data_IF_768628966219
#
_entry.id   IF_768628966219
#
_cell.length_a   1.000
_cell.length_b   1.000
_cell.length_c   1.000
_cell.angle_alpha   90.00
_cell.angle_beta   90.00
_cell.angle_gamma   90.00
#
_symmetry.space_group_name_H-M   'P 1'
#
loop_
_entity.id
_entity.type
_entity.pdbx_description
1 polymer ?
#
# COMPACT_ATOMS: atom_id res chain seq x y z
N UNK A 1 -12.38 -8.65 -6.60
CA UNK A 1 -11.85 -8.98 -8.08
C UNK A 1 -10.63 -10.40 -8.00
N UNK A 2 -11.16 -11.14 -8.09
CA UNK A 2 -10.19 -12.27 -8.11
C UNK A 2 -9.82 -12.67 -10.06
N UNK A 3 -10.76 -12.25 -10.42
CA UNK A 3 -10.16 -12.52 -11.98
C UNK A 3 -8.99 -12.48 -12.68
N UNK A 4 -8.76 -11.00 -11.82
CA UNK A 4 -7.29 -10.72 -12.82
C UNK A 4 -6.29 -11.56 -12.15
N UNK A 5 -6.03 -12.09 -11.12
CA UNK A 5 -4.97 -12.97 -10.07
C UNK A 5 -5.19 -14.35 -10.81
N UNK A 6 -6.46 -14.99 -10.86
CA UNK A 6 -6.71 -16.21 -11.73
C UNK A 6 -6.21 -16.16 -13.06
N UNK A 7 -6.67 -14.81 -14.20
CA UNK A 7 -5.85 -15.38 -15.60
C UNK A 7 -4.67 -15.26 -15.77
N UNK A 8 -3.74 -14.43 -14.50
CA UNK A 8 -2.19 -14.54 -14.36
C UNK A 8 -2.02 -15.69 -13.81
N UNK A 9 -2.44 -16.71 -13.15
CA UNK A 9 -2.16 -17.70 -12.53
C UNK A 9 -2.29 -18.76 -13.49
N UNK A 10 -3.34 -18.64 -14.25
CA UNK A 10 -3.55 -19.76 -15.61
C UNK A 10 -2.63 -19.47 -16.74
N UNK A 11 -2.12 -18.32 -16.56
CA UNK A 11 -0.83 -18.25 -17.51
C UNK A 11 0.64 -18.82 -17.83
N UNK A 12 0.57 -18.48 -15.95
CA UNK A 12 2.02 -19.13 -15.38
C UNK A 12 1.54 -20.70 -15.91
N UNK A 13 1.00 -21.43 -15.60
CA UNK A 13 0.45 -22.73 -15.19
C UNK A 13 0.92 -23.40 -16.92
N UNK A 14 -0.12 -22.43 -17.44
CA UNK A 14 -0.21 -22.82 -18.93
C UNK A 14 1.44 -22.54 -19.37
N UNK A 15 1.97 -21.46 -19.45
CA UNK A 15 3.38 -21.52 -19.73
C UNK A 15 4.64 -22.76 -19.28
N UNK A 16 4.57 -23.07 -18.03
CA UNK A 16 5.39 -23.94 -17.44
C UNK A 16 4.75 -25.02 -17.66
N UNK A 17 3.71 -25.66 -18.48
CA UNK A 17 2.77 -26.80 -19.03
C UNK A 17 3.39 -26.84 -20.12
N UNK A 18 3.69 -25.48 -21.08
CA UNK A 18 3.99 -25.86 -22.22
C UNK A 18 5.57 -25.87 -22.55
N UNK A 19 6.72 -25.26 -21.33
CA UNK A 19 7.64 -25.36 -21.06
C UNK A 19 8.31 -27.01 -21.15
N UNK A 20 7.39 -27.81 -19.88
CA UNK A 20 7.63 -29.61 -19.98
C UNK A 20 7.53 -29.84 -21.04
N UNK A 21 6.45 -29.53 -22.50
CA UNK A 21 6.33 -30.06 -23.29
C UNK A 21 7.58 -29.88 -24.72
N UNK A 22 8.06 -28.60 -24.25
CA UNK A 22 8.71 -27.86 -25.46
C UNK A 22 10.14 -28.90 -25.26
N UNK A 23 10.66 -28.99 -23.83
CA UNK A 23 11.24 -29.50 -23.74
C UNK A 23 11.75 -30.90 -23.68
N UNK A 24 10.69 -31.48 -24.29
CA UNK A 24 10.47 -33.13 -25.30
C UNK A 24 11.26 -33.02 -26.69
N UNK A 25 11.15 -31.98 -27.09
CA UNK A 25 11.15 -31.57 -28.54
C UNK A 25 12.10 -30.30 -28.60
N UNK A 26 12.86 -30.85 -29.85
CA UNK A 26 13.60 -30.10 -30.34
C UNK A 26 13.95 -28.31 -30.88
N UNK A 27 13.13 -27.74 -29.80
CA UNK A 27 13.24 -26.90 -30.17
C UNK A 27 13.90 -25.56 -29.49
N UNK A 28 13.93 -24.34 -29.91
CA UNK A 28 15.49 -23.31 -29.73
C UNK A 28 15.12 -23.23 -28.02
N UNK A 29 16.16 -23.53 -27.23
CA UNK A 29 16.66 -23.47 -26.23
C UNK A 29 15.94 -21.54 -25.44
N UNK A 30 15.73 -20.64 -26.26
CA UNK A 30 15.61 -19.27 -26.49
C UNK A 30 13.88 -18.98 -25.95
N UNK A 31 13.05 -20.36 -26.59
CA UNK A 31 11.28 -20.26 -26.11
C UNK A 31 11.54 -20.75 -24.82
N UNK A 32 11.84 -21.92 -24.33
CA UNK A 32 11.95 -22.39 -22.87
C UNK A 32 12.07 -21.04 -21.70
N UNK A 33 13.13 -20.78 -22.49
CA UNK A 33 14.04 -19.35 -21.28
C UNK A 33 12.97 -18.48 -21.00
N UNK A 34 12.23 -18.25 -22.45
CA UNK A 34 11.09 -16.75 -22.44
C UNK A 34 9.94 -17.55 -21.72
N UNK A 35 9.68 -18.78 -21.25
CA UNK A 35 8.37 -19.33 -21.20
C UNK A 35 8.62 -18.99 -19.32
N UNK A 36 10.12 -19.86 -18.75
CA UNK A 36 10.36 -19.49 -17.65
C UNK A 36 9.98 -18.39 -17.05
N UNK A 37 10.76 -17.19 -17.92
CA UNK A 37 10.53 -15.77 -17.59
C UNK A 37 9.13 -15.55 -17.03
N UNK A 38 8.22 -15.45 -18.07
CA UNK A 38 7.04 -14.82 -17.67
C UNK A 38 6.18 -16.10 -17.13
N UNK A 39 6.56 -17.50 -16.60
CA UNK A 39 5.96 -18.05 -15.56
C UNK A 39 6.01 -17.58 -14.14
N UNK A 40 7.35 -17.00 -14.57
CA UNK A 40 7.94 -16.17 -12.71
C UNK A 40 7.44 -14.45 -13.12
N UNK A 41 7.60 -14.10 -13.84
CA UNK A 41 7.25 -12.11 -13.92
C UNK A 41 5.66 -12.67 -13.81
N UNK A 42 4.69 -13.14 -14.32
CA UNK A 42 4.06 -13.01 -13.85
C UNK A 42 3.04 -12.83 -12.50
N UNK A 43 3.42 -14.03 -11.98
CA UNK A 43 2.76 -13.76 -10.45
C UNK A 43 3.19 -13.05 -9.65
N UNK A 44 4.46 -12.62 -9.91
CA UNK A 44 5.13 -11.16 -9.29
C UNK A 44 4.52 -10.25 -9.64
N UNK A 45 4.29 -9.57 -10.85
CA UNK A 45 3.22 -8.46 -10.89
C UNK A 45 2.13 -8.57 -10.78
N UNK A 46 1.40 -9.76 -10.72
CA UNK A 46 -0.03 -9.91 -10.02
C UNK A 46 -0.23 -9.45 -8.70
N UNK A 47 0.64 -9.95 -7.91
CA UNK A 47 0.86 -9.68 -6.15
C UNK A 47 1.11 -8.17 -6.34
N UNK A 48 2.46 -7.55 -6.75
CA UNK A 48 2.69 -6.18 -6.61
C UNK A 48 1.44 -4.97 -7.42
N UNK A 49 0.71 -5.74 -8.66
CA UNK A 49 -0.46 -4.78 -8.92
C UNK A 49 -1.77 -4.30 -7.52
N UNK A 50 -1.90 -5.88 -6.88
CA UNK A 50 -2.57 -6.17 -5.72
C UNK A 50 -2.75 -5.58 -4.38
N UNK A 51 -1.17 -5.57 -4.44
CA UNK A 51 -0.47 -4.42 -2.95
C UNK A 51 -0.61 -2.81 -3.18
N UNK A 52 -0.44 -2.55 -4.63
CA UNK A 52 -0.72 -1.11 -4.64
C UNK A 52 -1.84 -0.46 -4.72
N UNK A 53 -2.57 -1.23 -4.97
CA UNK A 53 -4.69 -1.12 -5.05
C UNK A 53 -4.95 -0.95 -3.84
N UNK A 54 -4.79 -2.01 -3.26
CA UNK A 54 -4.92 -2.11 -1.38
C UNK A 54 -4.41 -0.65 -0.71
N UNK A 55 -3.08 -0.74 -1.01
CA UNK A 55 -1.97 0.69 -0.23
C UNK A 55 -3.18 2.21 -0.69
N UNK A 56 -3.07 2.40 -2.04
CA UNK A 56 -4.82 3.16 -2.64
C UNK A 56 -5.51 3.10 -2.27
N UNK A 57 -6.73 2.06 -2.36
CA UNK A 57 -7.93 1.94 -1.28
C UNK A 57 -7.63 2.57 -0.01
N UNK A 58 -6.46 1.88 0.74
CA UNK A 58 -6.61 2.10 2.27
C UNK A 58 -6.60 3.88 2.69
N UNK A 59 -5.56 4.29 2.12
CA UNK A 59 -5.04 6.10 1.98
C UNK A 59 -6.36 6.81 1.65
N UNK A 60 -7.61 6.15 0.41
CA UNK A 60 -8.47 7.08 0.10
C UNK A 60 -9.39 6.73 1.33
N UNK A 61 -10.00 5.73 1.85
CA UNK A 61 -10.28 5.58 3.30
C UNK A 61 -10.07 6.42 4.21
N UNK A 62 -8.58 6.43 4.38
CA UNK A 62 -8.44 7.63 5.61
C UNK A 62 -9.00 8.90 5.50
N UNK A 63 -8.41 9.32 3.81
CA UNK A 63 -9.15 10.29 3.43
C UNK A 63 -10.52 11.21 3.33
N UNK A 64 -11.09 10.17 3.35
CA UNK A 64 -12.69 9.87 3.07
C UNK A 64 -13.08 10.18 4.46
N UNK A 65 -12.24 9.58 5.58
CA UNK A 65 -12.91 9.48 6.95
C UNK A 65 -12.49 10.81 7.60
N UNK A 66 -11.41 11.29 6.91
CA UNK A 66 -10.93 12.63 7.72
C UNK A 66 -12.06 13.45 7.06
N UNK A 67 -12.11 13.79 6.29
CA UNK A 67 -12.92 14.22 5.11
C UNK A 67 -14.17 14.64 5.89
N UNK A 68 -15.29 13.73 6.02
CA UNK A 68 -16.39 12.88 7.35
C UNK A 68 -16.16 13.52 8.28
N UNK A 69 -15.06 13.08 9.67
CA UNK A 69 -14.46 13.32 10.40
C UNK A 69 -14.86 14.95 11.25
N UNK A 70 -13.73 15.74 10.47
CA UNK A 70 -13.29 17.06 10.94
C UNK A 70 -13.10 17.87 9.65
N UNK A 71 -13.52 17.40 8.25
CA UNK A 71 -13.51 18.60 7.03
C UNK A 71 -12.54 19.25 7.04
N UNK A 72 -12.03 20.07 7.91
CA UNK A 72 -10.39 20.22 7.79
C UNK A 72 -9.52 20.30 8.71
N UNK A 73 -8.32 20.43 8.49
CA UNK A 73 -7.40 21.25 9.55
C UNK A 73 -7.60 21.62 11.04
N UNK A 74 -7.91 22.62 10.55
CA UNK A 74 -8.88 23.81 12.11
C UNK A 74 -9.74 23.28 13.00
N UNK A 75 -10.50 22.21 12.47
CA UNK A 75 -11.29 21.59 13.58
C UNK A 75 -10.43 20.60 13.99
N UNK A 76 -9.51 20.07 12.96
CA UNK A 76 -8.50 19.14 13.89
C UNK A 76 -8.13 19.55 14.87
N UNK A 77 -7.57 20.42 15.00
CA UNK A 77 -6.46 21.67 15.63
C UNK A 77 -7.69 21.73 17.07
N UNK A 78 -8.69 22.34 16.85
CA UNK A 78 -9.90 22.63 18.12
C UNK A 78 -9.85 21.27 18.89
N UNK A 79 -9.74 19.71 18.33
CA UNK A 79 -10.55 18.97 18.93
C UNK A 79 -9.44 18.25 19.43
N UNK A 80 -8.07 18.76 19.22
CA UNK A 80 -6.36 18.38 19.87
C UNK A 80 -6.43 19.11 20.89
N UNK A 81 -5.79 18.97 21.73
CA UNK A 81 -4.89 19.58 23.17
C UNK A 81 -3.87 19.92 22.46
N UNK A 82 -3.75 21.59 22.30
CA UNK A 82 -2.87 22.02 21.45
C UNK A 82 -1.73 22.14 22.62
N UNK A 83 -1.65 23.05 23.67
CA UNK A 83 -0.72 22.97 25.01
C UNK A 83 -0.45 21.53 25.10
N UNK A 84 -0.89 20.18 25.26
CA UNK A 84 -0.47 19.13 25.37
C UNK A 84 0.24 18.56 24.30
N UNK A 85 -0.04 18.80 23.28
CA UNK A 85 0.68 18.46 21.93
C UNK A 85 2.37 19.15 21.86
N UNK A 86 1.85 20.47 21.97
CA UNK A 86 3.51 21.08 22.13
C UNK A 86 4.34 20.85 22.69
N UNK A 87 3.46 20.35 24.36
CA UNK A 87 4.96 19.90 25.05
C UNK A 87 5.18 18.52 24.85
N UNK A 88 4.48 17.70 24.25
CA UNK A 88 5.00 16.52 24.01
C UNK A 88 6.56 16.76 23.05
N UNK A 89 5.64 17.66 21.58
CA UNK A 89 6.79 17.44 20.88
C UNK A 89 8.14 18.13 21.32
N UNK A 90 7.95 19.40 22.16
CA UNK A 90 9.14 19.50 23.02
C UNK A 90 10.05 18.88 23.44
N UNK A 91 9.16 17.99 24.23
CA UNK A 91 10.18 17.09 25.44
C UNK A 91 9.96 15.51 24.81
N UNK A 92 9.46 15.75 23.94
CA UNK A 92 9.84 14.22 23.32
C UNK A 92 9.88 13.90 22.11
N UNK A 93 9.89 15.09 20.92
CA UNK A 93 10.19 14.88 19.61
C UNK A 93 9.01 15.05 18.46
N UNK A 94 9.03 15.75 17.53
CA UNK A 94 7.90 15.25 16.47
C UNK A 94 7.05 13.95 16.39
N UNK A 95 8.00 12.90 15.87
CA UNK A 95 7.56 12.07 16.34
C UNK A 95 6.93 11.08 16.91
N UNK A 96 7.24 11.79 18.03
CA UNK A 96 5.88 11.15 19.88
C UNK A 96 4.96 12.04 19.91
N UNK A 97 4.98 13.31 18.98
CA UNK A 97 3.92 13.83 19.17
C UNK A 97 2.67 13.64 18.12
N UNK A 98 3.16 13.15 16.52
CA UNK A 98 2.44 12.33 15.97
C UNK A 98 2.00 10.90 16.22
N UNK A 99 3.11 10.52 17.15
CA UNK A 99 2.60 8.96 17.71
C UNK A 99 1.24 9.00 18.50
N UNK A 100 1.41 10.19 19.52
CA UNK A 100 0.07 10.37 19.85
C UNK A 100 -0.76 10.85 19.88
N UNK A 101 -1.13 11.70 18.85
CA UNK A 101 -2.39 12.24 17.58
C UNK A 101 -2.65 10.97 16.96
N UNK A 102 -1.96 9.82 16.24
CA UNK A 102 -1.90 8.91 15.91
C UNK A 102 -2.77 7.93 16.89
N UNK A 103 -2.74 8.00 18.20
CA UNK A 103 -3.00 6.97 18.95
C UNK A 103 -4.69 7.64 19.71
N UNK A 104 -4.65 9.08 19.88
CA UNK A 104 -5.85 9.66 19.94
C UNK A 104 -7.35 9.47 19.00
N UNK A 105 -6.46 9.09 17.43
CA UNK A 105 -7.22 8.83 16.43
C UNK A 105 -6.41 8.26 15.22
N UNK A 106 -6.74 6.70 15.74
CA UNK A 106 -6.65 5.69 14.98
C UNK A 106 -6.53 5.64 12.93
N UNK A 107 -7.32 6.64 12.96
CA UNK A 107 -7.62 6.29 11.18
C UNK A 107 -7.22 7.57 11.21
N UNK A 108 -6.53 8.52 11.51
CA UNK A 108 -6.37 9.66 11.01
C UNK A 108 -5.09 9.49 10.10
N UNK A 109 -4.85 9.65 8.60
CA UNK A 109 -3.67 9.76 7.92
C UNK A 109 -2.53 10.24 8.18
N UNK A 110 -1.45 9.82 7.99
CA UNK A 110 -0.22 10.05 8.90
C UNK A 110 0.55 11.66 8.44
N UNK A 111 0.18 11.79 7.18
CA UNK A 111 0.17 13.03 6.53
C UNK A 111 0.04 14.05 7.46
N UNK A 112 -1.53 14.00 7.65
CA UNK A 112 -2.45 14.77 8.13
C UNK A 112 -1.59 15.28 9.52
N UNK A 113 -1.65 14.16 10.51
CA UNK A 113 -1.00 13.85 11.86
C UNK A 113 0.54 14.66 11.62
N UNK A 114 1.06 14.57 11.00
CA UNK A 114 2.76 15.00 10.73
C UNK A 114 2.43 16.74 10.44
N UNK A 115 1.48 17.09 9.58
CA UNK A 115 1.45 18.78 9.05
C UNK A 115 0.85 19.25 10.15
N UNK A 116 -0.31 18.94 11.39
CA UNK A 116 -0.51 19.40 12.26
C UNK A 116 0.56 19.38 13.49
N UNK A 117 1.13 18.67 13.57
CA UNK A 117 2.58 18.90 14.80
C UNK A 117 3.42 19.64 14.43
N UNK A 118 3.79 19.42 12.81
CA UNK A 118 4.53 20.74 11.78
C UNK A 118 4.56 22.50 12.28
N UNK A 119 2.59 22.29 12.10
CA UNK A 119 1.57 23.49 12.33
C UNK A 119 1.96 24.22 13.68
N UNK A 120 2.17 23.42 14.72
CA UNK A 120 2.47 24.13 16.06
C UNK A 120 3.16 25.12 15.99
#
# INVERSE_FOLDING_TARGET
MYGLRVVLWVIGMVALGSSFFVMRSDLPKAVVVLCMVTAIACPVAAESHAAWRKQGARQMEQQDWYAQSFGSIDVLRAAVDEPALRRIRDEKGSANAVREVKRQFPRLPLDVAANLVKAL
#
